data_IF_164480281303
#
_entry.id   IF_164480281303
#
_cell.length_a   1.000
_cell.length_b   1.000
_cell.length_c   1.000
_cell.angle_alpha   90.00
_cell.angle_beta   90.00
_cell.angle_gamma   90.00
#
_symmetry.space_group_name_H-M   'P 1'
#
loop_
_entity.id
_entity.type
_entity.pdbx_description
1 polymer ?
#
# COMPACT_ATOMS: atom_id res chain seq x y z
N UNK A 1 -37.65 0.33 42.00
CA UNK A 1 -39.05 0.03 40.89
C UNK A 1 -38.73 0.92 39.62
N UNK A 2 -38.59 0.00 38.53
CA UNK A 2 -38.55 0.37 37.09
C UNK A 2 -39.44 1.51 36.95
N UNK A 3 -38.87 2.37 35.39
CA UNK A 3 -39.46 2.97 34.57
C UNK A 3 -38.33 3.54 33.56
N UNK A 4 -37.59 2.73 32.71
CA UNK A 4 -38.25 2.54 31.81
C UNK A 4 -37.56 3.31 30.91
N UNK A 5 -36.14 3.50 30.58
CA UNK A 5 -35.81 4.33 29.25
C UNK A 5 -36.61 4.37 27.60
N UNK A 6 -36.51 5.15 26.78
CA UNK A 6 -36.33 5.15 25.35
C UNK A 6 -36.81 6.63 25.07
N UNK A 7 -35.79 7.09 24.47
CA UNK A 7 -36.42 7.81 23.31
C UNK A 7 -35.36 7.87 21.78
N UNK A 8 -35.24 6.88 21.31
CA UNK A 8 -34.09 6.74 20.72
C UNK A 8 -34.85 8.25 19.40
N UNK A 9 -33.79 8.75 18.94
CA UNK A 9 -34.05 9.67 17.68
C UNK A 9 -33.53 9.22 16.95
N UNK A 10 -33.59 9.48 15.86
CA UNK A 10 -33.28 9.61 14.23
C UNK A 10 -32.10 9.55 14.13
N UNK A 11 -31.26 8.38 13.61
CA UNK A 11 -29.88 8.84 12.36
C UNK A 11 -30.95 8.58 11.45
N UNK A 12 -30.79 9.66 10.58
CA UNK A 12 -30.94 10.11 9.35
C UNK A 12 -30.04 9.27 8.57
N UNK A 13 -29.69 8.25 7.88
CA UNK A 13 -28.90 7.70 7.00
C UNK A 13 -29.32 8.72 5.93
N UNK A 14 -28.79 9.56 5.36
CA UNK A 14 -28.53 9.69 4.13
C UNK A 14 -27.31 9.33 3.39
N UNK A 15 -28.06 8.52 2.79
CA UNK A 15 -27.58 7.28 2.23
C UNK A 15 -26.88 8.10 0.76
N UNK A 16 -25.74 8.99 0.85
CA UNK A 16 -25.50 9.99 -0.55
C UNK A 16 -25.69 8.71 -1.44
N UNK A 17 -26.55 8.11 -2.49
CA UNK A 17 -26.39 7.61 -3.78
C UNK A 17 -25.31 8.71 -4.69
N UNK A 18 -23.80 8.66 -4.55
CA UNK A 18 -23.13 8.79 -5.08
C UNK A 18 -22.81 8.15 -6.63
N UNK A 19 -23.26 8.64 -7.89
CA UNK A 19 -23.38 8.08 -9.14
C UNK A 19 -21.99 7.56 -9.21
N UNK A 20 -21.96 6.23 -9.24
CA UNK A 20 -21.38 5.53 -9.88
C UNK A 20 -20.79 6.10 -10.79
N UNK A 21 -19.23 6.53 -11.05
CA UNK A 21 -18.39 7.21 -12.30
C UNK A 21 -18.38 5.75 -13.18
N UNK A 22 -18.74 6.15 -14.15
CA UNK A 22 -19.07 5.42 -15.45
C UNK A 22 -18.14 5.45 -16.66
N UNK A 23 -16.90 4.60 -16.46
CA UNK A 23 -15.88 4.65 -17.85
C UNK A 23 -16.66 5.44 -18.98
N UNK A 24 -16.42 6.00 -19.90
CA UNK A 24 -16.77 6.44 -21.53
C UNK A 24 -16.38 4.86 -22.22
N UNK A 25 -16.76 5.19 -23.23
CA UNK A 25 -16.17 4.10 -24.62
C UNK A 25 -14.59 4.43 -24.93
N UNK A 26 -13.91 5.87 -24.71
CA UNK A 26 -12.80 5.83 -25.30
C UNK A 26 -11.87 5.36 -23.64
N UNK A 27 -12.14 5.57 -22.37
CA UNK A 27 -11.76 4.90 -21.40
C UNK A 27 -11.77 3.39 -21.01
N UNK A 28 -13.10 3.02 -21.32
CA UNK A 28 -13.59 1.45 -21.17
C UNK A 28 -12.06 0.70 -22.63
N UNK A 29 -12.01 1.30 -23.41
CA UNK A 29 -11.65 0.60 -24.53
C UNK A 29 -10.00 0.66 -24.20
N UNK A 30 -9.82 1.49 -24.19
CA UNK A 30 -8.28 2.11 -23.76
C UNK A 30 -7.52 1.24 -22.51
N UNK A 31 -8.45 0.98 -21.18
CA UNK A 31 -8.11 0.44 -19.71
C UNK A 31 -8.48 -1.42 -20.58
N UNK A 32 -9.14 -1.91 -21.60
CA UNK A 32 -9.57 -2.71 -22.15
C UNK A 32 -7.68 -3.33 -22.86
N UNK A 33 -7.27 -2.44 -23.57
CA UNK A 33 -6.27 -2.84 -24.56
C UNK A 33 -4.56 -3.15 -23.37
N UNK A 34 -4.50 -2.30 -22.08
CA UNK A 34 -4.04 -2.39 -21.10
C UNK A 34 -3.99 -3.92 -20.32
N UNK A 35 -5.07 -4.16 -20.14
CA UNK A 35 -5.27 -5.78 -19.63
C UNK A 35 -5.29 -6.75 -20.30
N UNK A 36 -5.47 -6.27 -21.92
CA UNK A 36 -5.27 -7.21 -23.16
C UNK A 36 -3.50 -7.09 -23.34
N UNK A 37 -2.58 -6.24 -23.16
CA UNK A 37 -1.32 -6.41 -23.39
C UNK A 37 -0.52 -7.05 -21.99
N UNK A 38 -0.92 -7.11 -20.49
CA UNK A 38 -0.69 -7.86 -19.36
C UNK A 38 -1.10 -9.15 -20.27
N UNK A 39 -2.19 -9.12 -19.87
CA UNK A 39 -2.46 -11.20 -20.21
C UNK A 39 -1.81 -11.95 -20.77
N UNK A 40 -1.17 -10.74 -22.11
CA UNK A 40 -0.31 -11.39 -23.54
C UNK A 40 1.20 -11.52 -22.28
N UNK A 41 1.49 -11.14 -21.63
CA UNK A 41 2.93 -10.66 -20.74
C UNK A 41 3.76 -9.46 -21.28
N UNK A 42 2.94 -8.24 -22.63
CA UNK A 42 3.72 -7.78 -22.93
C UNK A 42 3.72 -6.09 -22.10
N UNK A 43 4.16 -6.29 -20.97
CA UNK A 43 4.12 -4.52 -20.11
C UNK A 43 4.62 -3.75 -20.46
N UNK A 44 5.92 -3.99 -21.22
CA UNK A 44 6.40 -2.93 -22.26
C UNK A 44 5.70 -2.40 -22.82
N UNK A 45 4.31 -2.87 -23.66
CA UNK A 45 3.54 -2.69 -24.26
C UNK A 45 1.73 -1.49 -23.94
N UNK A 46 2.13 -2.06 -22.70
CA UNK A 46 1.28 -0.91 -22.57
C UNK A 46 0.91 0.38 -22.58
N UNK A 47 -0.60 0.57 -22.93
CA UNK A 47 -0.54 2.17 -22.86
C UNK A 47 -0.62 3.01 -22.03
N UNK A 48 0.86 3.91 -21.54
CA UNK A 48 1.38 4.72 -20.85
C UNK A 48 -0.07 5.75 -20.79
N UNK A 49 -0.67 6.31 -21.80
CA UNK A 49 -0.65 7.70 -21.75
C UNK A 49 -2.34 7.48 -21.64
N UNK A 50 -3.37 7.84 -21.18
CA UNK A 50 -4.79 7.81 -21.61
C UNK A 50 -5.06 8.75 -22.50
N UNK A 51 -6.38 8.38 -23.47
CA UNK A 51 -6.41 9.31 -24.99
C UNK A 51 -7.15 10.21 -24.78
N UNK A 52 -8.07 10.18 -23.19
CA UNK A 52 -9.00 10.37 -23.07
C UNK A 52 -8.80 12.34 -22.57
N UNK A 53 -9.54 12.86 -22.96
CA UNK A 53 -9.38 14.72 -21.88
C UNK A 53 -9.61 14.59 -20.14
N UNK A 54 -10.42 13.56 -19.87
CA UNK A 54 -10.52 13.60 -18.77
C UNK A 54 -9.30 12.73 -17.54
N UNK A 55 -9.25 13.16 -16.55
CA UNK A 55 -8.28 12.40 -15.39
C UNK A 55 -8.41 10.70 -15.70
N UNK A 56 -7.49 9.76 -15.68
CA UNK A 56 -7.76 8.54 -15.37
C UNK A 56 -8.72 8.22 -14.33
N UNK A 57 -9.04 7.45 -14.35
CA UNK A 57 -10.25 6.31 -13.00
C UNK A 57 -9.44 5.99 -12.09
N UNK A 58 -9.32 6.55 -10.68
CA UNK A 58 -7.65 6.09 -9.87
C UNK A 58 -8.28 4.40 -9.20
N UNK A 59 -9.82 3.96 -9.80
CA UNK A 59 -9.96 2.41 -9.27
C UNK A 59 -9.21 1.58 -10.45
N UNK A 60 -9.89 2.33 -11.69
CA UNK A 60 -9.07 1.41 -12.52
C UNK A 60 -7.56 1.28 -13.48
N UNK A 61 -7.13 2.88 -13.07
CA UNK A 61 -5.98 2.59 -12.76
C UNK A 61 -5.19 1.60 -11.71
N UNK A 62 -5.44 1.30 -10.43
CA UNK A 62 -5.50 0.63 -9.23
C UNK A 62 -5.02 -0.64 -9.44
N UNK A 63 -6.25 -1.03 -10.16
CA UNK A 63 -6.56 -2.87 -10.74
C UNK A 63 -5.13 -2.95 -12.19
N UNK A 64 -5.42 -1.86 -13.26
CA UNK A 64 -3.97 -2.39 -13.67
C UNK A 64 -2.93 -2.43 -13.03
N UNK A 65 -2.62 -1.20 -12.19
CA UNK A 65 -1.42 -1.28 -11.79
C UNK A 65 -0.83 -2.45 -10.89
N UNK A 66 -2.29 -2.81 -10.00
CA UNK A 66 -1.80 -4.17 -9.27
C UNK A 66 -1.92 -5.69 -10.69
N UNK A 67 -2.43 -5.66 -11.57
CA UNK A 67 -2.32 -6.80 -12.77
C UNK A 67 -0.97 -6.94 -13.22
N UNK A 68 -0.50 -5.57 -13.51
CA UNK A 68 1.25 -5.39 -14.03
C UNK A 68 1.80 -6.03 -12.89
N UNK A 69 1.75 -5.63 -11.61
CA UNK A 69 2.95 -5.92 -10.21
C UNK A 69 2.23 -7.71 -10.24
N UNK A 70 1.69 -8.01 -10.98
CA UNK A 70 1.22 -9.80 -10.70
C UNK A 70 1.86 -10.14 -11.74
N UNK A 71 1.89 -9.69 -12.79
CA UNK A 71 2.53 -10.33 -13.96
C UNK A 71 3.82 -10.18 -14.38
N UNK A 72 4.78 -9.01 -13.89
CA UNK A 72 5.76 -9.14 -13.64
C UNK A 72 6.86 -10.07 -12.96
N UNK A 73 7.72 -10.53 -13.60
CA UNK A 73 8.75 -11.40 -13.02
C UNK A 73 9.45 -10.99 -11.50
N UNK A 74 10.22 -9.67 -12.04
CA UNK A 74 10.82 -9.58 -10.97
C UNK A 74 10.51 -7.80 -10.64
N UNK A 75 9.09 -7.82 -10.41
CA UNK A 75 9.03 -6.18 -9.84
C UNK A 75 10.21 -5.50 -8.68
N UNK A 76 10.88 -4.40 -8.73
CA UNK A 76 11.12 -3.72 -7.64
C UNK A 76 10.52 -3.40 -6.45
N UNK A 77 10.97 -3.55 -5.41
CA UNK A 77 10.64 -3.32 -4.26
C UNK A 77 9.90 -2.02 -3.93
N UNK A 78 10.54 -0.98 -4.66
CA UNK A 78 9.79 0.35 -4.37
C UNK A 78 8.51 0.64 -5.23
N UNK A 79 8.26 -0.80 -6.51
CA UNK A 79 6.80 -0.14 -6.90
C UNK A 79 5.59 -1.31 -6.29
N UNK A 80 6.43 -2.08 -6.09
CA UNK A 80 5.54 -2.91 -4.77
C UNK A 80 5.10 -1.78 -3.67
N UNK A 81 6.17 -1.37 -2.63
CA UNK A 81 5.79 -1.02 -1.40
C UNK A 81 4.97 0.45 -1.96
N UNK A 82 5.21 0.93 -2.53
CA UNK A 82 4.54 2.41 -3.26
C UNK A 82 2.77 1.45 -3.70
N UNK A 83 2.69 0.91 -4.12
CA UNK A 83 1.08 0.41 -4.43
C UNK A 83 0.84 -0.17 -3.18
N UNK A 84 1.36 -1.21 -2.02
CA UNK A 84 0.94 -1.76 -1.38
C UNK A 84 0.41 -0.80 -0.04
N UNK A 85 1.53 0.33 -0.10
CA UNK A 85 1.24 1.73 1.13
C UNK A 85 -0.14 2.53 0.50
N UNK A 86 0.16 2.37 -0.74
CA UNK A 86 -1.40 3.70 -1.31
C UNK A 86 -2.54 2.81 -1.53
N UNK A 87 -2.72 1.24 -1.22
CA UNK A 87 -3.71 -0.05 -1.60
C UNK A 87 -3.62 -1.02 -0.41
N UNK A 88 -4.01 -0.57 0.83
CA UNK A 88 -4.06 -1.33 2.20
C UNK A 88 -5.46 -2.15 2.01
N UNK A 89 -5.56 -3.51 2.16
CA UNK A 89 -6.32 -4.55 2.00
C UNK A 89 -6.79 -4.76 0.78
N UNK A 90 -5.62 -4.42 -0.81
CA UNK A 90 -5.79 -4.78 -1.72
C UNK A 90 -6.39 -6.48 -1.79
N UNK A 91 -6.92 -7.22 -3.01
CA UNK A 91 -6.53 -8.45 -3.22
C UNK A 91 -5.44 -9.07 -3.45
N UNK A 92 -5.08 -9.74 -2.77
CA UNK A 92 -3.83 -10.93 -3.02
C UNK A 92 -2.38 -10.15 -1.93
N UNK A 93 -2.97 -9.20 -1.38
CA UNK A 93 -2.21 -8.19 -0.45
C UNK A 93 -0.87 -9.03 -0.47
N UNK A 94 -1.02 -10.28 0.63
CA UNK A 94 -0.19 -10.83 1.44
C UNK A 94 1.09 -11.73 0.18
N UNK A 95 0.45 -11.61 -0.81
CA UNK A 95 1.32 -12.05 -1.73
C UNK A 95 2.19 -11.29 -2.52
N UNK A 96 1.79 -9.82 -2.48
CA UNK A 96 2.54 -9.26 -2.56
C UNK A 96 3.39 -8.25 -2.22
N UNK A 97 2.83 -8.57 -0.52
CA UNK A 97 3.63 -7.98 0.72
C UNK A 97 4.80 -9.39 0.57
N UNK A 98 5.20 -10.44 0.07
CA UNK A 98 5.97 -11.45 0.22
C UNK A 98 6.82 -11.13 -1.25
N UNK A 99 6.64 -10.84 -2.33
CA UNK A 99 7.10 -10.64 -3.30
C UNK A 99 8.28 -9.15 -2.94
N UNK A 100 7.23 -8.58 -2.58
CA UNK A 100 8.26 -6.88 -1.83
C UNK A 100 9.52 -7.01 -1.16
N UNK A 101 9.21 -7.89 -0.01
CA UNK A 101 10.16 -8.60 1.07
C UNK A 101 11.03 -9.29 0.31
N UNK A 102 10.85 -10.09 -0.84
CA UNK A 102 11.71 -11.27 -1.42
C UNK A 102 12.33 -9.69 -2.42
N UNK A 103 12.13 -9.37 -2.87
CA UNK A 103 12.91 -7.78 -3.68
C UNK A 103 13.52 -6.58 -3.44
N UNK A 104 13.32 -6.93 -1.37
CA UNK A 104 14.44 -6.28 -0.81
C UNK A 104 15.87 -6.98 -1.17
N UNK A 105 17.04 -5.67 -1.36
CA UNK A 105 18.36 -5.91 -1.68
C UNK A 105 19.28 -4.78 -0.72
N UNK A 106 20.59 -4.95 -0.38
CA UNK A 106 21.34 -3.84 0.69
C UNK A 106 21.23 -2.90 -0.21
N UNK A 107 20.65 -2.59 -1.74
CA UNK A 107 20.79 -1.10 -2.20
C UNK A 107 20.00 -0.67 -1.89
N UNK A 108 18.40 -1.04 -1.44
CA UNK A 108 17.48 -0.79 -1.54
C UNK A 108 17.34 0.41 -0.16
N UNK A 109 16.83 1.50 -0.72
CA UNK A 109 17.13 2.80 0.45
C UNK A 109 16.37 2.66 1.97
N UNK A 110 17.20 2.73 3.01
CA UNK A 110 16.75 2.31 4.09
C UNK A 110 15.48 3.13 4.71
N UNK A 111 15.43 4.31 4.05
CA UNK A 111 14.60 5.01 4.88
C UNK A 111 12.83 4.39 3.93
N UNK A 112 13.11 3.49 3.07
CA UNK A 112 11.74 3.17 2.44
C UNK A 112 11.52 1.72 2.87
N UNK A 113 12.04 1.18 3.39
CA UNK A 113 12.05 0.13 4.07
C UNK A 113 11.71 0.63 5.00
N UNK A 114 11.70 1.56 5.93
CA UNK A 114 11.26 1.78 7.30
C UNK A 114 9.91 2.26 7.39
N UNK A 115 9.91 3.03 5.96
CA UNK A 115 8.01 3.31 5.96
C UNK A 115 7.35 2.48 5.58
N UNK A 116 7.56 1.72 4.60
CA UNK A 116 6.86 -0.10 4.46
C UNK A 116 7.07 -0.40 5.82
N UNK A 117 7.86 -1.08 6.41
CA UNK A 117 7.77 -1.98 7.42
C UNK A 117 6.58 -1.24 9.21
N UNK A 118 7.17 0.40 8.92
CA UNK A 118 5.76 0.65 9.63
C UNK A 118 4.52 0.67 9.57
N UNK A 119 3.85 0.48 8.08
CA UNK A 119 2.56 0.37 7.78
C UNK A 119 2.41 -1.74 7.34
N UNK A 120 3.65 -1.62 7.35
CA UNK A 120 3.33 -3.43 6.39
C UNK A 120 4.29 -3.93 7.09
N UNK A 121 4.16 -4.48 8.49
CA UNK A 121 5.06 -5.51 9.31
C UNK A 121 5.21 -7.05 8.31
N UNK A 122 6.56 -7.22 8.36
CA UNK A 122 7.32 -8.32 7.92
C UNK A 122 6.41 -9.76 7.94
N UNK A 123 5.46 -10.29 6.86
CA UNK A 123 5.07 -11.40 6.38
C UNK A 123 6.42 -12.90 6.59
N UNK A 124 7.62 -12.36 6.03
CA UNK A 124 7.76 -13.38 5.90
C UNK A 124 9.38 -13.35 6.24
N UNK A 125 10.22 -14.22 6.69
CA UNK A 125 11.56 -15.05 7.42
C UNK A 125 12.20 -14.08 6.53
N UNK A 126 12.96 -13.27 5.71
CA UNK A 126 13.46 -12.51 4.84
C UNK A 126 12.70 -11.36 4.94
N UNK A 127 12.10 -11.01 4.99
CA UNK A 127 11.17 -9.45 5.59
C UNK A 127 11.51 -9.46 7.04
N UNK A 128 11.36 -9.87 8.10
CA UNK A 128 11.53 -10.07 9.17
C UNK A 128 12.95 -9.40 9.71
N UNK A 129 13.89 -10.10 8.83
CA UNK A 129 15.40 -10.29 8.67
C UNK A 129 15.92 -8.29 8.54
N UNK A 130 15.10 -8.02 6.99
CA UNK A 130 15.05 -6.88 6.48
C UNK A 130 14.67 -5.76 7.71
N UNK A 131 13.82 -5.70 8.24
CA UNK A 131 12.37 -5.44 9.13
C UNK A 131 13.64 -4.77 10.52
N UNK A 132 14.20 -5.66 10.85
CA UNK A 132 14.95 -5.75 11.59
C UNK A 132 16.10 -4.89 12.14
N UNK A 133 16.79 -5.20 10.58
CA UNK A 133 17.99 -3.92 10.20
C UNK A 133 17.48 -2.97 9.83
N UNK A 134 15.99 -2.77 9.53
CA UNK A 134 15.40 -1.12 9.28
C UNK A 134 15.13 -0.56 10.81
N UNK A 135 15.11 -1.45 11.66
CA UNK A 135 14.97 -0.90 12.90
C UNK A 135 15.91 0.15 13.29
N UNK A 136 15.55 1.26 13.93
CA UNK A 136 16.06 2.92 14.45
C UNK A 136 17.09 1.76 15.76
N UNK A 137 18.33 1.87 15.44
CA UNK A 137 19.36 1.18 16.66
C UNK A 137 19.39 2.81 17.78
N UNK A 138 19.01 2.16 19.35
CA UNK A 138 18.88 3.13 19.73
C UNK A 138 20.31 4.16 20.20
N UNK A 139 20.51 5.21 20.37
CA UNK A 139 21.37 5.80 20.43
C UNK A 139 22.73 5.20 21.43
N UNK A 140 23.85 4.94 21.03
CA UNK A 140 24.44 4.52 22.37
C UNK A 140 24.52 5.19 23.13
N UNK A 141 24.74 6.37 23.11
CA UNK A 141 25.09 7.51 24.12
C UNK A 141 23.21 7.44 25.13
N UNK A 142 22.31 7.44 24.50
CA UNK A 142 21.26 7.25 25.62
C UNK A 142 20.99 5.87 25.86
N UNK A 143 21.80 4.99 25.80
CA UNK A 143 21.92 3.43 26.31
C UNK A 143 22.47 3.35 27.50
N UNK A 144 23.82 4.39 27.42
CA UNK A 144 24.94 4.74 28.19
C UNK A 144 23.98 5.75 29.33
N UNK A 145 23.62 6.29 28.83
CA UNK A 145 22.87 7.51 30.10
C UNK A 145 21.93 6.54 30.97
N UNK A 146 20.54 5.92 30.26
CA UNK A 146 20.30 4.88 31.30
C UNK A 146 20.81 4.15 31.97
N UNK A 147 22.08 3.44 31.91
CA UNK A 147 22.71 2.27 32.45
C UNK A 147 23.18 3.15 33.42
N UNK A 148 23.99 4.23 33.52
CA UNK A 148 24.46 5.11 34.29
C UNK A 148 22.72 5.61 35.10
N UNK A 149 21.89 5.47 35.01
CA UNK A 149 20.90 6.43 36.17
C UNK A 149 20.69 7.97 35.79
N UNK A 150 21.03 8.66 34.77
CA UNK A 150 21.64 10.05 34.26
C UNK A 150 19.98 10.47 34.29
N UNK A 151 18.89 9.37 34.10
CA UNK A 151 17.39 10.19 33.58
C UNK A 151 17.03 9.84 34.76
N UNK A 152 16.94 10.82 35.74
CA UNK A 152 16.04 11.57 36.78
C UNK A 152 15.23 12.42 36.17
N UNK A 153 13.38 12.48 36.90
CA UNK A 153 12.80 13.32 36.06
C UNK A 153 13.02 14.64 36.93
N UNK A 154 13.21 15.40 36.04
CA UNK A 154 13.61 16.84 36.31
C UNK A 154 11.38 17.49 36.37
N UNK A 155 11.47 18.70 37.03
CA UNK A 155 9.88 19.24 37.49
C UNK A 155 9.62 19.92 36.28
#
# INVERSE_FOLDING_TARGET
MQAASRLALAVCALAATLPAHALDAAQTAWYRARFAAIAAGRLDQTPASSPAPNLPDPLAEALVRWAELRAADKPTFETLATFLLANPGWPQEQTLRRKAEAAISPETPLELQRQYFARMPAVSPTGRAWQALAEPQPDKAQAGARRLGVIGPWP
#
